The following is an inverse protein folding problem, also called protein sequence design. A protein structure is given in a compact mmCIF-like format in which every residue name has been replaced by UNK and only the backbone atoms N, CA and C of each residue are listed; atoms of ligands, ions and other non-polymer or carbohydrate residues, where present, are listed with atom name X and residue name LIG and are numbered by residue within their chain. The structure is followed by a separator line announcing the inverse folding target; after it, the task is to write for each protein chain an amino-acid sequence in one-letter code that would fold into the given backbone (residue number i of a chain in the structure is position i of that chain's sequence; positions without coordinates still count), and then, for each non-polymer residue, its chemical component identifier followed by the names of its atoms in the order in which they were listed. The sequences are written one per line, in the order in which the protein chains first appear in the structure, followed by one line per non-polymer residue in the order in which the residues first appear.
data_IF_994616320384
#
_entry.id   IF_994616320384
#
_cell.length_a   1.000
_cell.length_b   1.000
_cell.length_c   1.000
_cell.angle_alpha   90.00
_cell.angle_beta   90.00
_cell.angle_gamma   90.00
#
_symmetry.space_group_name_H-M   'P 1'
#
loop_
_entity.id
_entity.type
_entity.pdbx_description
1 polymer ?
#
# COMPACT_ATOMS: atom_id res chain seq x y z
N UNK A 1 -60.20 10.07 -39.30
CA UNK A 1 -60.56 9.60 -37.70
C UNK A 1 -60.72 8.34 -37.67
N UNK A 2 -60.14 7.10 -36.86
CA UNK A 2 -60.55 6.01 -36.58
C UNK A 2 -61.01 5.38 -35.55
N UNK A 3 -62.05 5.66 -35.59
CA UNK A 3 -63.07 4.93 -34.12
C UNK A 3 -62.30 3.77 -33.49
N UNK A 4 -61.17 3.92 -32.14
CA UNK A 4 -60.57 2.89 -31.46
C UNK A 4 -61.61 2.14 -31.19
N UNK A 5 -62.33 0.95 -31.44
CA UNK A 5 -63.23 0.30 -31.06
C UNK A 5 -63.01 -0.30 -29.52
N UNK A 6 -63.91 0.19 -28.56
CA UNK A 6 -63.84 -0.42 -26.93
C UNK A 6 -64.56 -1.98 -27.18
N UNK A 7 -63.25 -2.47 -26.32
CA UNK A 7 -63.22 -3.85 -25.87
C UNK A 7 -64.43 -4.50 -24.94
N UNK A 8 -65.45 -4.65 -25.01
CA UNK A 8 -66.34 -5.24 -24.14
C UNK A 8 -65.88 -5.70 -22.98
N UNK A 9 -66.15 -5.58 -21.93
CA UNK A 9 -65.70 -6.27 -20.45
C UNK A 9 -65.38 -8.02 -20.16
N UNK A 10 -66.29 -8.42 -21.07
CA UNK A 10 -65.66 -9.96 -22.33
C UNK A 10 -65.53 -10.83 -22.55
N UNK A 11 -64.44 -9.29 -23.47
CA UNK A 11 -63.37 -9.64 -24.53
C UNK A 11 -62.13 -8.97 -23.35
N UNK A 12 -62.09 -8.44 -22.66
CA UNK A 12 -61.25 -8.54 -21.85
C UNK A 12 -60.68 -9.32 -20.71
N UNK A 13 -61.82 -10.06 -20.21
CA UNK A 13 -61.61 -11.14 -19.65
C UNK A 13 -60.90 -12.84 -20.19
N UNK A 14 -61.21 -12.61 -21.75
CA UNK A 14 -60.93 -13.92 -22.60
C UNK A 14 -59.52 -14.05 -23.18
N UNK A 15 -58.89 -12.72 -23.20
CA UNK A 15 -57.88 -12.46 -23.62
C UNK A 15 -56.40 -13.09 -22.22
N UNK A 16 -56.05 -13.79 -22.71
CA UNK A 16 -55.40 -14.48 -21.75
C UNK A 16 -53.82 -13.30 -21.60
N UNK A 17 -53.76 -13.31 -19.70
CA UNK A 17 -52.92 -12.31 -19.69
C UNK A 17 -51.93 -12.56 -19.95
N UNK A 18 -51.32 -11.69 -20.59
CA UNK A 18 -49.41 -12.10 -21.29
C UNK A 18 -49.01 -12.60 -20.07
N UNK A 19 -48.72 -11.81 -18.82
CA UNK A 19 -48.34 -12.23 -17.86
C UNK A 19 -48.49 -13.93 -17.64
N UNK A 20 -49.45 -14.47 -17.64
CA UNK A 20 -49.77 -15.66 -17.62
C UNK A 20 -49.18 -16.81 -19.03
N UNK A 21 -49.29 -15.99 -20.07
CA UNK A 21 -48.90 -16.52 -21.40
C UNK A 21 -47.30 -16.63 -21.42
N UNK A 22 -46.79 -15.82 -21.25
CA UNK A 22 -45.25 -15.41 -20.65
C UNK A 22 -44.62 -16.46 -19.96
N UNK A 23 -45.36 -16.87 -18.55
CA UNK A 23 -45.18 -17.62 -17.56
C UNK A 23 -45.76 -19.26 -18.03
N UNK A 24 -46.19 -19.76 -18.49
CA UNK A 24 -46.51 -21.00 -19.12
C UNK A 24 -45.50 -21.60 -20.18
N UNK A 25 -45.33 -20.26 -21.38
CA UNK A 25 -44.05 -20.54 -22.00
C UNK A 25 -42.80 -20.64 -21.18
N UNK A 26 -42.17 -20.17 -20.49
CA UNK A 26 -40.83 -20.11 -19.34
C UNK A 26 -41.03 -21.54 -18.63
N UNK A 27 -42.21 -21.83 -18.59
CA UNK A 27 -42.09 -23.21 -17.68
C UNK A 27 -41.96 -24.11 -18.63
N UNK A 28 -42.51 -23.76 -19.67
CA UNK A 28 -42.63 -25.00 -20.69
C UNK A 28 -41.46 -25.12 -21.87
N UNK A 29 -40.69 -24.35 -21.62
CA UNK A 29 -39.22 -23.94 -21.71
C UNK A 29 -38.34 -24.78 -21.26
N UNK A 30 -38.55 -24.32 -19.78
CA UNK A 30 -37.87 -25.11 -18.86
C UNK A 30 -37.92 -26.91 -18.29
N UNK A 31 -38.85 -27.22 -18.69
CA UNK A 31 -39.58 -28.62 -18.64
C UNK A 31 -38.69 -29.49 -20.00
N UNK A 32 -39.00 -28.76 -21.15
CA UNK A 32 -38.35 -29.01 -22.59
C UNK A 32 -37.09 -29.24 -22.03
N UNK A 33 -36.30 -28.03 -21.67
CA UNK A 33 -34.61 -28.32 -22.11
C UNK A 33 -33.92 -27.98 -20.31
N UNK A 34 -34.88 -29.14 -20.02
CA UNK A 34 -34.18 -29.25 -18.31
C UNK A 34 -32.55 -30.03 -17.92
N UNK A 35 -32.72 -30.68 -19.21
CA UNK A 35 -30.96 -31.17 -18.90
C UNK A 35 -29.62 -29.97 -19.34
N UNK A 36 -29.96 -29.28 -20.47
CA UNK A 36 -28.97 -28.66 -20.93
C UNK A 36 -28.97 -27.22 -20.06
N UNK A 37 -29.56 -26.55 -19.64
CA UNK A 37 -30.26 -25.92 -18.17
C UNK A 37 -29.77 -26.67 -17.15
N UNK A 38 -29.26 -27.51 -17.05
CA UNK A 38 -29.03 -28.07 -15.69
C UNK A 38 -27.34 -28.33 -15.95
N UNK A 39 -27.19 -28.28 -17.41
CA UNK A 39 -25.49 -29.09 -17.51
C UNK A 39 -25.56 -27.21 -17.46
N UNK A 40 -25.26 -26.04 -17.66
CA UNK A 40 -25.04 -24.76 -17.44
C UNK A 40 -25.52 -24.20 -16.19
N UNK A 41 -25.97 -24.32 -15.82
CA UNK A 41 -26.97 -24.09 -14.28
C UNK A 41 -25.97 -24.49 -13.21
N UNK A 42 -25.53 -25.57 -13.21
CA UNK A 42 -24.51 -26.83 -12.30
C UNK A 42 -23.09 -25.96 -11.91
N UNK A 43 -22.45 -25.77 -13.11
CA UNK A 43 -20.75 -25.43 -13.32
C UNK A 43 -21.02 -23.54 -12.87
N UNK A 44 -22.48 -23.15 -13.58
CA UNK A 44 -22.47 -21.62 -12.85
C UNK A 44 -22.62 -21.49 -11.38
N UNK A 45 -23.82 -22.24 -10.92
CA UNK A 45 -23.56 -22.09 -9.14
C UNK A 45 -22.44 -22.75 -8.76
N UNK A 46 -21.34 -23.95 -8.99
CA UNK A 46 -20.36 -24.16 -8.40
C UNK A 46 -19.63 -23.14 -8.21
N UNK A 47 -19.26 -22.13 -9.32
CA UNK A 47 -18.14 -20.93 -9.73
C UNK A 47 -18.97 -20.25 -8.72
N UNK A 48 -19.79 -19.78 -8.31
CA UNK A 48 -20.48 -19.08 -7.45
C UNK A 48 -20.27 -19.40 -6.09
N UNK A 49 -20.22 -20.35 -5.97
CA UNK A 49 -20.30 -20.82 -4.29
C UNK A 49 -18.73 -20.99 -4.02
N UNK A 50 -18.45 -21.25 -5.02
CA UNK A 50 -16.35 -21.03 -5.13
C UNK A 50 -16.13 -19.62 -4.96
N UNK A 51 -16.34 -18.81 -5.56
CA UNK A 51 -16.16 -17.31 -5.20
C UNK A 51 -16.55 -16.65 -3.55
N UNK A 52 -17.83 -17.32 -3.55
CA UNK A 52 -18.31 -16.87 -1.93
C UNK A 52 -17.64 -17.55 -1.31
N UNK A 53 -17.08 -18.90 -1.35
CA UNK A 53 -16.07 -19.32 -0.31
C UNK A 53 -14.92 -18.82 -0.04
N UNK A 54 -14.78 -18.75 -1.11
CA UNK A 54 -12.92 -17.67 -1.31
C UNK A 54 -13.17 -16.42 -0.42
N UNK A 55 -14.16 -15.95 -0.60
CA UNK A 55 -14.07 -14.51 -0.37
C UNK A 55 -14.55 -14.51 1.30
N UNK A 56 -15.41 -15.24 1.48
CA UNK A 56 -15.63 -15.31 2.73
C UNK A 56 -13.85 -15.90 3.70
N UNK A 57 -13.27 -16.86 3.19
CA UNK A 57 -12.58 -17.74 4.13
C UNK A 57 -10.90 -16.48 4.07
N UNK A 58 -11.05 -15.78 2.64
CA UNK A 58 -10.15 -14.35 2.89
C UNK A 58 -10.70 -13.75 3.49
N UNK A 59 -11.47 -13.14 3.69
CA UNK A 59 -12.04 -11.77 5.17
C UNK A 59 -11.73 -12.38 6.45
N UNK A 60 -11.89 -13.63 6.17
CA UNK A 60 -11.81 -13.98 7.74
C UNK A 60 -10.00 -13.95 8.20
N UNK A 61 -9.52 -14.46 6.96
CA UNK A 61 -8.18 -14.38 7.28
C UNK A 61 -7.63 -12.91 7.47
N UNK A 62 -8.11 -12.22 6.86
CA UNK A 62 -7.55 -10.49 6.72
C UNK A 62 -7.58 -10.17 8.43
N UNK A 63 -9.37 -10.24 8.80
CA UNK A 63 -9.71 -10.12 10.29
C UNK A 63 -8.99 -10.54 11.13
N UNK A 64 -8.25 -11.91 11.19
CA UNK A 64 -6.90 -12.68 11.70
C UNK A 64 -5.89 -11.76 11.93
N UNK A 65 -5.44 -11.29 10.36
CA UNK A 65 -3.99 -10.64 10.13
C UNK A 65 -4.41 -9.75 10.55
N UNK A 66 -5.52 -8.64 10.72
CA UNK A 66 -5.48 -7.10 11.21
C UNK A 66 -5.03 -7.27 12.83
N UNK A 67 -5.96 -8.42 13.72
CA UNK A 67 -5.55 -8.32 14.94
C UNK A 67 -4.36 -8.80 15.33
N UNK A 68 -3.18 -9.17 14.59
CA UNK A 68 -1.89 -9.62 14.78
C UNK A 68 -1.33 -8.18 14.28
N UNK A 69 -1.93 -7.39 13.12
CA UNK A 69 -0.70 -6.32 12.76
C UNK A 69 -0.84 -5.32 14.17
N UNK A 70 -2.39 -5.39 14.69
CA UNK A 70 -2.50 -4.17 15.89
C UNK A 70 -1.84 -4.34 17.00
N UNK A 71 -1.83 -5.57 17.20
CA UNK A 71 -0.83 -6.43 18.24
C UNK A 71 0.93 -5.85 18.14
N UNK A 72 1.42 -5.50 17.10
CA UNK A 72 2.76 -5.39 16.44
C UNK A 72 2.93 -4.05 16.55
N UNK A 73 1.61 -3.24 15.93
CA UNK A 73 1.61 -2.15 15.87
C UNK A 73 1.79 -1.20 17.34
N UNK A 74 0.85 -1.95 18.53
CA UNK A 74 0.91 -1.15 19.31
C UNK A 74 2.40 -1.71 20.06
N UNK A 75 2.92 -2.43 20.47
CA UNK A 75 4.67 -3.03 20.86
C UNK A 75 5.41 -1.76 19.72
N UNK A 76 5.46 -1.95 18.28
CA UNK A 76 6.48 -0.44 17.43
C UNK A 76 5.62 0.82 18.28
N UNK A 77 4.75 1.48 18.30
CA UNK A 77 4.64 2.35 18.72
C UNK A 77 5.00 2.44 20.33
N UNK A 78 4.83 1.83 21.35
CA UNK A 78 5.14 2.09 22.75
C UNK A 78 6.49 1.97 22.69
N UNK A 79 7.41 1.25 21.63
CA UNK A 79 8.96 1.82 21.30
C UNK A 79 9.08 3.33 21.19
N UNK A 80 8.24 3.86 20.19
CA UNK A 80 8.10 5.39 19.56
C UNK A 80 7.84 6.28 20.90
N UNK A 81 7.30 6.30 21.61
CA UNK A 81 6.49 6.70 22.86
C UNK A 81 7.31 6.97 23.77
N UNK A 82 8.58 6.14 24.31
CA UNK A 82 9.96 6.87 24.77
C UNK A 82 9.52 5.57 26.41
N UNK A 83 8.66 4.81 26.58
CA UNK A 83 8.52 3.51 26.90
C UNK A 83 9.90 2.34 27.02
N UNK A 84 11.08 2.69 27.65
CA UNK A 84 11.88 2.19 27.60
C UNK A 84 12.09 0.29 28.11
N UNK A 85 11.49 -0.23 27.58
CA UNK A 85 11.28 -1.52 27.38
C UNK A 85 11.66 -2.42 26.34
N UNK A 86 12.99 -2.70 26.36
CA UNK A 86 13.52 -3.28 26.12
C UNK A 86 13.17 -4.67 24.80
N UNK A 87 12.02 -5.04 25.41
CA UNK A 87 10.94 -6.34 24.52
C UNK A 87 10.30 -5.71 23.35
N UNK A 88 10.21 -4.40 23.64
CA UNK A 88 8.93 -3.75 22.58
C UNK A 88 9.32 -4.07 21.43
N UNK A 89 10.09 -3.75 20.88
CA UNK A 89 11.08 -4.14 19.21
C UNK A 89 11.01 -5.58 19.52
N UNK A 90 11.71 -6.51 20.08
CA UNK A 90 11.67 -7.69 19.93
C UNK A 90 10.18 -8.22 19.45
N UNK A 91 9.26 -8.09 19.96
CA UNK A 91 7.64 -8.43 20.59
C UNK A 91 7.22 -7.81 19.27
N UNK A 92 7.33 -6.77 18.79
CA UNK A 92 6.96 -6.25 17.42
C UNK A 92 7.13 -6.29 15.95
N UNK A 93 8.52 -6.99 16.19
CA UNK A 93 9.57 -8.04 14.81
C UNK A 93 8.82 -9.47 15.09
N UNK A 94 8.69 -9.86 16.45
CA UNK A 94 7.91 -11.08 16.58
C UNK A 94 6.68 -11.39 15.97
N UNK A 95 5.51 -10.49 16.12
CA UNK A 95 4.35 -10.45 15.51
C UNK A 95 4.48 -9.60 14.00
N UNK A 96 5.20 -9.12 13.22
CA UNK A 96 4.74 -8.73 11.85
C UNK A 96 6.17 -10.33 11.39
N UNK A 97 6.85 -10.46 11.79
CA UNK A 97 7.24 -12.48 11.71
C UNK A 97 5.86 -12.90 11.02
N UNK A 98 5.68 -13.40 12.49
CA UNK A 98 4.80 -14.40 12.68
C UNK A 98 3.24 -13.73 11.36
N UNK A 99 3.29 -12.43 10.71
CA UNK A 99 1.70 -12.43 10.31
C UNK A 99 2.38 -12.13 8.86
N UNK A 100 3.37 -11.84 8.67
CA UNK A 100 4.19 -12.27 7.16
C UNK A 100 4.16 -13.42 6.95
N UNK A 101 4.62 -15.05 7.86
CA UNK A 101 4.16 -15.93 7.46
C UNK A 101 2.91 -16.80 7.41
N UNK A 102 2.37 -16.48 8.36
CA UNK A 102 0.42 -16.70 8.50
C UNK A 102 -0.29 -15.99 7.18
N UNK A 103 -0.15 -15.00 7.49
CA UNK A 103 -1.11 -14.22 6.82
C UNK A 103 -0.80 -13.14 5.11
N UNK A 104 1.01 -14.10 4.49
CA UNK A 104 1.09 -13.31 3.82
C UNK A 104 0.63 -12.84 2.57
N UNK A 105 -0.89 -12.89 2.08
CA UNK A 105 -1.28 -11.94 0.98
C UNK A 105 -2.23 -11.37 1.40
N UNK A 106 -2.33 -10.82 2.81
CA UNK A 106 -3.25 -9.70 3.17
C UNK A 106 -2.87 -8.49 3.60
N UNK A 107 -3.69 -7.33 3.51
CA UNK A 107 -3.20 -6.06 3.43
C UNK A 107 -2.78 -5.64 4.59
N UNK A 108 -3.11 -6.39 5.57
CA UNK A 108 -2.19 -6.10 7.28
C UNK A 108 -0.61 -6.79 6.69
N UNK A 109 -0.45 -8.17 6.08
CA UNK A 109 0.56 -7.96 6.18
C UNK A 109 1.35 -7.29 5.51
N UNK A 110 0.96 -6.59 3.70
CA UNK A 110 1.44 -5.98 3.30
C UNK A 110 2.15 -4.28 4.44
N UNK A 111 1.29 -3.81 4.94
CA UNK A 111 1.45 -2.70 5.70
C UNK A 111 2.38 -2.94 6.61
N UNK A 112 2.44 -3.90 7.02
CA UNK A 112 4.23 -4.55 8.25
C UNK A 112 5.16 -4.79 7.76
N UNK A 113 5.29 -4.62 6.32
CA UNK A 113 6.56 -4.93 5.26
C UNK A 113 7.20 -3.59 5.93
N UNK A 114 6.96 -2.50 5.87
CA UNK A 114 8.10 -1.34 6.11
C UNK A 114 8.07 -1.41 7.41
N UNK A 115 7.09 -1.56 8.47
CA UNK A 115 7.62 -1.63 9.77
C UNK A 115 8.02 -2.64 10.63
N UNK A 116 8.45 -4.07 9.83
CA UNK A 116 9.59 -4.87 10.15
C UNK A 116 10.50 -4.48 9.57
N UNK A 117 11.39 -3.76 8.33
CA UNK A 117 11.71 -3.36 7.79
C UNK A 117 12.92 -2.00 8.65
N UNK A 118 11.94 -1.26 9.01
CA UNK A 118 12.61 -0.10 10.12
C UNK A 118 12.92 -0.64 11.36
N UNK A 119 12.49 -2.04 11.71
CA UNK A 119 13.17 -2.62 12.97
C UNK A 119 14.16 -3.30 13.00
N UNK A 120 14.28 -3.93 11.44
CA UNK A 120 15.59 -4.36 11.08
C UNK A 120 16.78 -3.54 10.48
N UNK A 121 16.64 -2.76 10.18
CA UNK A 121 17.18 -1.11 10.18
C UNK A 121 18.19 -0.64 11.43
N UNK A 122 16.73 -0.49 12.59
CA UNK A 122 17.40 -0.19 14.20
C UNK A 122 18.40 -1.73 14.91
N UNK A 123 17.87 -2.56 14.26
CA UNK A 123 18.59 -3.57 14.81
C UNK A 123 20.52 -3.48 13.81
N UNK A 124 20.78 -2.52 13.02
CA UNK A 124 21.65 -2.65 12.28
C UNK A 124 21.75 -4.05 11.51
N UNK A 125 21.01 -4.84 10.69
CA UNK A 125 20.17 -5.26 9.86
C UNK A 125 20.11 -4.77 8.86
N UNK A 126 20.76 -4.06 7.72
CA UNK A 126 20.39 -3.15 6.81
C UNK A 126 20.28 -4.18 5.78
N UNK A 127 20.67 -4.94 5.46
CA UNK A 127 20.62 -5.93 4.14
C UNK A 127 18.88 -6.78 4.44
N UNK A 128 18.67 -7.49 5.31
CA UNK A 128 16.97 -7.79 5.64
C UNK A 128 16.39 -6.03 5.68
N UNK A 129 16.36 -5.18 6.19
CA UNK A 129 16.17 -4.15 5.92
C UNK A 129 15.82 -3.71 4.48
N UNK A 130 16.85 -3.68 4.12
CA UNK A 130 16.40 -3.29 2.27
C UNK A 130 16.10 -3.97 2.10
N UNK A 131 15.48 -5.63 2.11
CA UNK A 131 15.18 -6.77 1.14
C UNK A 131 13.54 -6.39 1.77
N UNK A 132 13.07 -6.26 3.03
CA UNK A 132 11.61 -5.59 3.45
C UNK A 132 11.03 -4.52 2.40
N UNK A 133 11.83 -3.43 2.68
CA UNK A 133 11.36 -1.95 2.14
C UNK A 133 11.17 -2.50 0.32
N UNK A 134 12.13 -3.18 -0.32
CA UNK A 134 12.06 -3.70 -1.86
C UNK A 134 10.65 -4.44 -1.72
N UNK A 135 10.36 -5.36 -0.68
CA UNK A 135 9.24 -5.76 -1.09
C UNK A 135 7.87 -4.92 -0.82
N UNK A 136 8.29 -3.55 0.27
CA UNK A 136 6.94 -3.21 0.40
C UNK A 136 6.84 -2.14 -0.71
N UNK A 137 7.56 -1.50 -1.05
CA UNK A 137 8.18 -1.01 -2.55
C UNK A 137 7.02 -1.43 -3.73
N UNK A 138 7.09 -2.97 -3.69
CA UNK A 138 6.68 -3.70 -4.89
C UNK A 138 5.08 -3.82 -4.98
N UNK A 139 4.29 -3.72 -3.82
CA UNK A 139 2.94 -4.16 -3.10
C UNK A 139 1.99 -2.45 -2.92
N UNK A 140 3.17 -1.68 -2.54
CA UNK A 140 3.18 -0.27 -1.79
C UNK A 140 2.86 1.08 -2.67
N UNK A 141 3.21 0.84 -3.81
CA UNK A 141 4.07 1.76 -4.45
C UNK A 141 2.88 2.59 -5.27
N UNK A 142 1.69 2.07 -5.23
CA UNK A 142 0.42 3.33 -5.56
C UNK A 142 0.38 4.10 -4.77
N UNK A 143 0.57 3.97 -3.42
CA UNK A 143 0.14 5.22 -2.44
C UNK A 143 1.26 5.89 -2.50
N UNK A 144 1.51 6.93 -2.62
CA UNK A 144 2.81 8.61 -2.95
C UNK A 144 2.86 8.52 -1.60
N UNK A 145 2.49 8.72 -0.53
CA UNK A 145 2.90 8.90 0.40
C UNK A 145 4.13 8.03 1.24
N UNK A 146 3.41 6.35 0.77
CA UNK A 146 3.83 5.30 1.26
C UNK A 146 4.97 4.74 0.48
N UNK A 147 5.41 5.49 -0.52
CA UNK A 147 6.30 5.17 -1.31
C UNK A 147 7.39 6.16 -1.11
N UNK A 148 6.72 6.95 -1.06
CA UNK A 148 8.74 7.96 -0.23
C UNK A 148 8.96 7.65 1.40
N UNK A 149 8.04 7.15 1.98
CA UNK A 149 8.25 6.55 3.07
C UNK A 149 9.19 5.49 3.24
N UNK A 150 8.67 4.81 1.91
CA UNK A 150 9.97 3.73 1.59
C UNK A 150 11.28 3.71 1.25
N UNK A 151 10.96 5.11 -0.18
CA UNK A 151 11.97 5.44 -0.27
C UNK A 151 13.37 5.75 0.65
N UNK A 152 12.29 6.52 1.96
CA UNK A 152 13.34 7.06 2.39
C UNK A 152 14.38 6.14 3.56
N UNK A 153 13.39 4.92 4.10
CA UNK A 153 14.06 4.00 4.75
C UNK A 153 14.95 3.06 3.84
N UNK A 154 15.19 3.05 2.48
CA UNK A 154 15.75 2.38 1.64
C UNK A 154 17.38 3.35 1.55
N UNK A 155 17.09 4.76 1.47
CA UNK A 155 17.58 5.47 1.13
C UNK A 155 18.80 5.19 2.78
N UNK A 156 18.33 5.44 4.02
CA UNK A 156 18.91 4.85 5.38
C UNK A 156 19.59 3.95 5.70
N UNK A 157 18.87 2.61 4.53
CA UNK A 157 19.33 1.76 5.14
C UNK A 157 20.56 1.06 3.84
N UNK A 158 20.73 1.59 3.01
CA UNK A 158 22.86 1.57 2.25
C UNK A 158 22.68 2.88 2.43
N UNK A 159 22.97 4.38 3.06
CA UNK A 159 23.46 4.64 4.06
C UNK A 159 24.38 4.14 5.28
N UNK A 160 23.44 3.30 5.86
CA UNK A 160 23.94 2.20 7.38
C UNK A 160 25.16 0.99 6.07
N UNK A 161 24.76 1.03 5.60
CA UNK A 161 25.95 -0.25 4.49
C UNK A 161 27.03 1.58 3.79
N UNK A 162 27.02 2.04 3.88
CA UNK A 162 27.93 3.40 3.29
C UNK A 162 28.18 2.92 1.72
N UNK A 163 27.04 2.48 1.27
CA UNK A 163 26.41 3.31 -0.01
C UNK A 163 25.85 4.42 -0.25
N UNK A 164 26.82 5.45 -0.37
CA UNK A 164 26.15 6.80 -0.72
C UNK A 164 25.53 7.10 -1.91
N UNK A 165 26.26 6.26 -2.87
CA UNK A 165 25.71 6.59 -3.67
C UNK A 165 24.03 5.96 -4.27
N UNK A 166 24.11 4.67 -3.66
CA UNK A 166 22.50 4.18 -3.95
C UNK A 166 21.27 4.76 -2.95
N UNK A 167 22.11 5.44 -1.78
CA UNK A 167 21.40 6.30 -1.24
C UNK A 167 21.39 7.51 -1.53
N UNK A 168 21.90 8.51 -1.91
CA UNK A 168 21.74 9.44 -2.81
C UNK A 168 20.61 9.24 -3.99
N UNK A 169 20.73 8.41 -4.64
CA UNK A 169 19.54 8.04 -6.07
C UNK A 169 18.01 7.71 -5.24
N UNK A 170 18.16 7.36 -3.69
CA UNK A 170 16.74 7.34 -3.51
C UNK A 170 16.35 8.50 -2.56
N UNK A 171 16.97 9.31 -1.86
CA UNK A 171 16.94 10.74 -1.89
C UNK A 171 16.15 11.05 -3.13
N UNK A 172 16.96 11.13 -4.06
CA UNK A 172 16.85 11.84 -5.28
C UNK A 172 15.39 11.08 -5.69
N UNK A 173 14.69 10.04 -5.49
CA UNK A 173 13.56 10.47 -6.37
C UNK A 173 12.26 10.66 -5.32
N UNK A 174 12.64 11.17 -4.19
CA UNK A 174 12.14 12.03 -3.26
C UNK A 174 12.31 13.16 -3.67
N UNK A 175 13.08 14.24 -3.59
CA UNK A 175 12.99 15.57 -4.38
C UNK A 175 12.32 15.67 -5.73
N UNK A 176 12.46 14.80 -6.13
CA UNK A 176 11.50 14.57 -7.82
C UNK A 176 10.70 14.39 -7.68
N UNK A 177 10.36 13.55 -6.71
CA UNK A 177 8.66 12.96 -6.51
C UNK A 177 7.43 14.86 -6.15
N UNK A 178 6.20 14.44 -6.59
CA UNK A 178 5.67 15.25 -6.26
C UNK A 178 4.98 15.39 -5.07
N UNK A 179 4.48 16.69 -4.49
CA UNK A 179 4.36 16.79 -3.35
C UNK A 179 5.53 17.81 -2.44
N UNK A 180 5.35 18.09 -1.51
CA UNK A 180 6.52 18.70 -0.45
C UNK A 180 6.88 17.57 0.58
N UNK A 181 5.69 16.44 1.02
CA UNK A 181 6.14 15.67 2.07
C UNK A 181 7.80 14.69 1.78
N UNK A 182 8.57 15.22 3.16
CA UNK A 182 9.80 14.30 3.32
C UNK A 182 11.05 15.32 2.05
N UNK A 183 10.53 16.31 1.57
CA UNK A 183 11.88 16.56 0.52
C UNK A 183 12.80 17.52 1.24
N UNK A 184 12.43 18.54 2.52
CA UNK A 184 13.28 19.11 2.67
C UNK A 184 14.16 18.27 3.25
N UNK A 185 13.47 16.99 3.70
CA UNK A 185 14.42 16.17 4.78
C UNK A 185 15.68 15.33 3.64
N UNK A 186 14.94 15.11 2.63
CA UNK A 186 15.37 14.57 1.23
C UNK A 186 16.54 15.18 0.74
N UNK A 187 16.36 16.40 0.22
CA UNK A 187 17.55 17.64 0.01
C UNK A 187 19.09 17.33 1.04
N UNK A 188 18.16 17.86 2.26
CA UNK A 188 19.24 17.40 3.40
C UNK A 188 20.19 16.41 3.12
N UNK A 189 19.68 15.54 3.28
CA UNK A 189 20.44 14.04 3.33
C UNK A 189 21.34 13.99 2.22
N UNK A 190 20.61 13.99 0.85
CA UNK A 190 21.33 14.51 -0.48
C UNK A 190 22.36 15.20 -0.28
N UNK A 191 22.52 16.11 0.31
CA UNK A 191 23.75 17.29 0.32
C UNK A 191 24.46 16.20 1.57
N UNK A 192 24.46 15.60 2.50
CA UNK A 192 24.91 14.63 3.48
C UNK A 192 25.46 13.14 2.38
N UNK A 193 25.01 12.63 1.35
CA UNK A 193 25.58 11.97 0.71
C UNK A 193 26.75 12.32 -0.21
N UNK A 194 26.19 13.66 -0.95
CA UNK A 194 27.06 13.90 -1.68
C UNK A 194 28.37 14.47 -1.08
N UNK A 195 28.42 14.58 0.15
CA UNK A 195 29.60 15.05 1.22
C UNK A 195 30.19 14.00 1.12
N UNK A 196 29.74 13.16 1.70
CA UNK A 196 30.32 11.48 2.14
C UNK A 196 30.92 10.71 0.68
N UNK A 197 31.17 11.52 -0.75
CA UNK A 197 31.37 10.50 -2.06
C UNK A 197 32.48 12.03 -2.13
N UNK A 198 32.72 13.03 -1.40
CA UNK A 198 33.52 13.99 -2.31
C UNK A 198 33.18 14.88 -3.17
N UNK A 199 31.49 15.00 -3.59
CA UNK A 199 30.76 15.79 -4.13
C UNK A 199 30.35 17.11 -3.58
N UNK A 200 31.61 17.95 -3.77
CA UNK A 200 31.14 19.13 -2.82
C UNK A 200 30.34 20.43 -3.82
N UNK A 201 30.18 20.26 -4.99
CA UNK A 201 29.41 20.61 -5.93
C UNK A 201 27.86 20.35 -6.06
N UNK A 202 27.92 18.78 -5.90
CA UNK A 202 26.41 18.17 -5.42
C UNK A 202 26.09 18.68 -3.76
N UNK A 203 26.66 18.60 -2.87
CA UNK A 203 26.23 18.73 -1.48
C UNK A 203 25.90 20.43 -1.73
N UNK A 204 26.49 21.38 -2.09
CA UNK A 204 26.30 22.55 -2.24
C UNK A 204 25.12 23.03 -2.63
N UNK A 205 24.90 22.08 -3.55
CA UNK A 205 23.11 22.61 -4.98
C UNK A 205 22.03 21.81 -3.92
N UNK A 206 22.61 20.88 -3.06
CA UNK A 206 21.37 20.29 -2.19
C UNK A 206 21.30 20.86 -1.16
N UNK A 207 21.83 21.30 -0.25
CA UNK A 207 21.97 22.77 0.64
C UNK A 207 21.00 23.68 0.66
N UNK A 208 21.53 24.36 -0.74
CA UNK A 208 21.02 25.70 -1.32
C UNK A 208 18.95 25.18 -1.39
N UNK A 209 19.08 24.48 -2.29
CA UNK A 209 17.45 23.75 -2.18
C UNK A 209 17.03 24.00 -1.19
N UNK A 210 17.54 23.44 0.18
CA UNK A 210 16.87 23.71 1.75
C UNK A 210 16.70 25.12 2.56
N UNK A 211 17.91 25.45 1.92
CA UNK A 211 18.13 26.87 2.19
C UNK A 211 16.92 28.31 1.96
N UNK A 212 16.70 28.51 0.65
CA UNK A 212 16.12 28.73 -0.23
C UNK A 212 13.93 28.13 -0.88
N UNK A 213 14.29 26.68 -0.43
CA UNK A 213 12.95 26.45 -0.57
C UNK A 213 12.04 25.83 0.32
N UNK A 214 13.09 26.24 1.73
CA UNK A 214 12.40 25.03 2.52
C UNK A 214 12.76 25.97 4.19
N UNK A 215 12.84 27.21 4.42
CA UNK A 215 13.37 27.98 4.94
C UNK A 215 12.32 27.58 6.90
N UNK A 216 11.38 26.83 6.80
CA UNK A 216 10.79 26.21 7.98
C UNK A 216 11.13 25.18 7.92
N UNK A 217 12.09 24.08 7.50
CA UNK A 217 12.56 22.87 7.59
C UNK A 217 13.49 22.91 9.28
N UNK A 218 13.36 21.49 9.57
CA UNK A 218 14.05 21.19 10.90
C UNK A 218 15.66 21.50 10.66
N UNK A 219 16.27 21.40 9.34
CA UNK A 219 17.38 21.07 9.06
C UNK A 219 17.95 21.89 8.26
N UNK A 220 17.24 23.18 8.22
CA UNK A 220 17.33 24.63 7.51
C UNK A 220 18.53 25.09 8.32
N UNK A 221 18.72 25.23 9.36
CA UNK A 221 20.11 26.24 9.98
C UNK A 221 21.21 25.41 9.66
N UNK A 222 21.31 23.95 9.86
CA UNK A 222 22.21 22.99 10.09
C UNK A 222 22.88 22.87 8.31
N UNK A 223 21.61 22.93 7.62
CA UNK A 223 22.15 23.12 5.99
C UNK A 223 22.69 24.22 5.39
N UNK A 224 22.21 25.96 5.91
CA UNK A 224 22.90 27.03 5.77
C UNK A 224 24.52 26.97 6.53
N UNK A 225 24.53 26.24 7.56
CA UNK A 225 25.80 26.48 8.02
C UNK A 225 27.21 25.59 7.31
N UNK A 226 26.18 24.26 6.97
CA UNK A 226 27.15 23.21 5.56
C UNK A 226 27.43 24.20 4.08
N UNK A 227 26.32 24.93 4.32
CA UNK A 227 26.18 25.86 2.57
C UNK A 227 27.27 26.60 2.68
N UNK A 228 27.55 27.56 4.14
CA UNK A 228 28.64 28.51 4.17
C UNK A 228 29.74 27.84 4.21
N UNK A 229 29.87 26.72 4.85
CA UNK A 229 31.16 26.05 5.09
C UNK A 229 31.59 25.82 3.22
N UNK A 230 31.17 25.35 2.65
CA UNK A 230 31.18 24.53 1.20
C UNK A 230 31.84 25.73 0.61
N UNK A 231 30.94 26.85 0.50
CA UNK A 231 31.37 28.48 -0.15
C UNK A 231 32.87 28.98 0.60
N UNK A 232 33.11 28.52 1.85
CA UNK A 232 34.71 29.05 2.46
C UNK A 232 35.59 28.37 1.81
N UNK A 233 35.59 27.21 1.19
CA UNK A 233 36.42 25.71 0.88
C UNK A 233 37.01 26.06 -0.64
N UNK A 234 35.94 27.03 -1.73
CA UNK A 234 36.66 26.88 -3.23
C UNK A 234 37.20 28.28 -3.00
#
# INVERSE_FOLDING_TARGET
MAKKKRLTRKQLLKEPDEFQTFSAKAIRFGAENRKPIAYALIPFIVVVLAVALFHYFSNLSEREAYAVFEQGLVQYMGQASGEQSPHFQERAKAAFAELLRRYPSTRAAELSLPLYADISYADGAYDEAIKFYQRALEVLSEDDILQRLIWNGLAYAYEGKKDYNTAAQYFKKITDSEGTFLKADAYFNLGRMYEAMDNQEGARQAYEDVAKDYPGAVNFQVAKEKLERLKGQG
#
